data_IF_011781010087
#
_entry.id   IF_011781010087
#
_cell.length_a   1.000
_cell.length_b   1.000
_cell.length_c   1.000
_cell.angle_alpha   90.00
_cell.angle_beta   90.00
_cell.angle_gamma   90.00
#
_symmetry.space_group_name_H-M   'P 1'
#
loop_
_entity.id
_entity.type
_entity.pdbx_description
1 polymer ?
#
# COMPACT_ATOMS: atom_id res chain seq x y z
N UNK A 1 -8.16 -21.89 -0.42
CA UNK A 1 -6.97 -21.45 0.38
C UNK A 1 -7.39 -19.93 -0.27
N UNK A 2 -7.70 -19.07 0.91
CA UNK A 2 -8.21 -17.66 -0.04
C UNK A 2 -6.15 -16.91 0.20
N UNK A 3 -5.92 -17.26 -1.33
CA UNK A 3 -4.78 -16.51 -1.24
C UNK A 3 -4.70 -14.69 -1.62
N UNK A 4 -6.50 -14.50 -1.02
CA UNK A 4 -6.03 -13.29 -1.36
C UNK A 4 -5.31 -12.02 -0.24
N UNK A 5 -5.00 -10.56 -0.72
CA UNK A 5 -4.14 -9.87 0.09
C UNK A 5 -5.40 -9.40 1.02
N UNK A 6 -4.80 -9.32 2.82
CA UNK A 6 -6.01 -9.10 3.50
C UNK A 6 -6.00 -7.20 3.00
N UNK A 7 -7.45 -6.61 3.19
CA UNK A 7 -7.21 -5.07 3.27
C UNK A 7 -6.38 -4.36 4.13
N UNK A 8 -6.28 -4.92 5.33
CA UNK A 8 -5.05 -4.46 6.17
C UNK A 8 -4.22 -4.35 5.78
N UNK A 9 -3.55 -5.31 5.07
CA UNK A 9 -2.28 -5.22 4.54
C UNK A 9 -1.47 -4.13 3.21
N UNK A 10 -2.87 -3.69 2.65
CA UNK A 10 -2.69 -2.75 1.63
C UNK A 10 -2.49 -1.04 2.56
N UNK A 11 -2.81 -1.22 3.64
CA UNK A 11 -2.35 -0.07 4.22
C UNK A 11 -0.72 0.36 4.61
N UNK A 12 -0.88 1.42 4.43
CA UNK A 12 1.15 1.83 5.02
C UNK A 12 1.39 1.26 6.34
N UNK A 13 2.82 1.07 6.63
CA UNK A 13 3.05 0.88 7.94
C UNK A 13 3.26 2.61 8.75
N UNK A 14 2.99 2.25 9.41
CA UNK A 14 2.86 3.53 10.31
C UNK A 14 4.37 4.38 10.58
N UNK A 15 5.25 3.44 10.69
CA UNK A 15 6.82 3.56 10.75
C UNK A 15 7.43 4.10 9.28
N UNK A 16 6.53 3.86 8.01
CA UNK A 16 7.22 4.30 6.84
C UNK A 16 6.48 4.95 6.30
N UNK A 17 5.45 5.38 6.59
CA UNK A 17 4.24 6.70 6.72
C UNK A 17 3.24 6.94 7.59
N UNK A 18 3.70 8.02 8.47
CA UNK A 18 3.18 8.37 9.22
C UNK A 18 1.48 8.69 9.07
N UNK A 19 0.33 8.08 9.58
CA UNK A 19 -1.04 8.31 9.38
C UNK A 19 -1.32 10.40 9.52
N UNK A 20 -0.50 10.88 10.53
CA UNK A 20 -0.57 12.42 10.50
C UNK A 20 0.40 13.23 9.37
N UNK A 21 0.70 12.89 8.42
CA UNK A 21 1.65 12.93 7.10
C UNK A 21 0.60 14.20 6.43
N UNK A 22 0.68 15.21 5.94
CA UNK A 22 0.13 15.81 5.09
C UNK A 22 0.07 15.23 3.77
N UNK A 23 0.97 14.59 3.07
CA UNK A 23 1.20 13.36 2.08
C UNK A 23 0.31 12.10 2.56
N UNK A 24 -0.20 11.88 3.32
CA UNK A 24 -0.49 10.38 3.84
C UNK A 24 -1.76 10.28 2.54
N UNK A 25 -2.92 11.11 2.67
CA UNK A 25 -3.89 10.77 1.86
C UNK A 25 -3.49 10.75 -0.10
N UNK A 26 -2.65 11.37 -0.03
CA UNK A 26 -2.15 11.13 -1.54
C UNK A 26 -1.41 10.07 -1.93
N UNK A 27 -0.35 8.98 -1.50
CA UNK A 27 -0.30 8.30 -1.07
C UNK A 27 -0.83 6.85 -1.23
N UNK A 28 -1.62 7.50 -0.17
CA UNK A 28 -2.55 5.88 0.01
C UNK A 28 -3.27 5.89 -1.32
N UNK A 29 -3.80 7.22 -1.94
CA UNK A 29 -4.57 7.20 -3.41
C UNK A 29 -3.65 6.20 -4.46
N UNK A 30 -2.59 7.00 -4.26
CA UNK A 30 -1.43 6.74 -5.39
C UNK A 30 -1.33 5.37 -5.72
N UNK A 31 -1.42 4.49 -4.73
CA UNK A 31 -1.35 3.01 -4.40
C UNK A 31 -2.59 2.27 -4.79
N UNK A 32 -3.76 3.16 -4.29
CA UNK A 32 -5.41 2.40 -4.61
C UNK A 32 -5.06 2.37 -5.79
N UNK A 33 -5.15 3.73 -6.72
CA UNK A 33 -5.29 3.80 -8.07
C UNK A 33 -4.22 2.43 -8.50
N UNK A 34 -3.40 2.53 -8.52
CA UNK A 34 -2.60 2.16 -8.93
C UNK A 34 -2.63 -0.06 -8.76
N UNK A 35 -3.64 -0.28 -7.55
CA UNK A 35 -3.61 -1.83 -7.59
C UNK A 35 -5.26 -2.00 -8.01
N UNK A 36 -5.90 -0.89 -8.23
CA UNK A 36 -7.51 -0.82 -8.80
C UNK A 36 -6.82 -1.20 -10.52
N UNK A 37 -5.90 -0.59 -11.11
CA UNK A 37 -5.38 -0.95 -12.23
C UNK A 37 -4.64 -1.72 -13.10
N UNK A 38 -4.32 -2.65 -11.45
CA UNK A 38 -3.71 -3.99 -11.90
C UNK A 38 -2.00 -2.88 -12.27
N UNK A 39 -1.77 -2.44 -11.52
CA UNK A 39 -0.29 -1.65 -11.50
C UNK A 39 0.58 -2.05 -10.72
N UNK A 40 1.47 -2.92 -11.03
CA UNK A 40 2.77 -2.93 -10.14
C UNK A 40 3.40 -2.29 -9.26
N UNK A 41 3.78 -1.11 -9.69
CA UNK A 41 4.43 -0.27 -8.85
C UNK A 41 3.12 1.24 -8.87
N UNK A 42 3.65 2.23 -8.48
CA UNK A 42 2.99 4.03 -8.39
C UNK A 42 3.87 4.88 -7.84
N UNK A 43 3.86 6.15 -8.39
CA UNK A 43 4.89 7.37 -8.16
C UNK A 43 4.53 7.55 -7.22
N UNK A 44 5.94 7.62 -6.15
CA UNK A 44 5.70 7.71 -4.63
C UNK A 44 5.19 9.57 -4.41
N UNK A 45 4.30 10.21 -3.98
CA UNK A 45 4.74 11.58 -4.39
C UNK A 45 5.40 12.39 -3.23
N UNK A 46 5.94 11.67 -2.36
CA UNK A 46 6.92 12.03 -0.93
C UNK A 46 8.29 12.09 -1.43
N UNK A 47 8.31 10.93 -1.98
CA UNK A 47 10.49 10.27 -2.31
C UNK A 47 10.47 10.90 -3.87
N UNK A 48 9.45 10.76 -4.72
CA UNK A 48 9.75 10.69 -6.42
C UNK A 48 10.04 9.75 -6.52
N UNK A 49 10.22 8.51 -5.99
CA UNK A 49 10.50 6.71 -6.73
C UNK A 49 9.70 6.17 -7.04
N UNK A 50 9.70 5.20 -7.67
CA UNK A 50 8.31 4.19 -8.42
C UNK A 50 8.13 3.13 -6.77
N UNK A 51 7.14 3.23 -6.56
CA UNK A 51 7.39 2.10 -5.17
C UNK A 51 6.33 0.86 -5.75
N UNK A 52 6.76 -0.32 -4.97
CA UNK A 52 5.91 -1.78 -5.61
C UNK A 52 4.78 -1.51 -4.75
N UNK A 53 3.59 -2.14 -5.33
CA UNK A 53 1.86 -1.97 -4.45
C UNK A 53 2.19 -3.24 -3.76
N UNK A 54 1.46 -3.34 -2.55
CA UNK A 54 0.73 -4.39 -1.95
C UNK A 54 0.52 -5.35 -2.47
N UNK A 55 -0.39 -5.80 -3.53
CA UNK A 55 -0.42 -6.32 -4.35
C UNK A 55 0.12 -7.12 -5.25
N UNK A 56 1.59 -6.50 -6.02
CA UNK A 56 2.46 -6.75 -6.62
C UNK A 56 3.35 -7.83 -5.86
N UNK A 57 3.94 -6.94 -4.19
CA UNK A 57 4.85 -7.87 -3.60
C UNK A 57 3.77 -9.09 -2.51
N UNK A 58 2.45 -9.08 -2.68
CA UNK A 58 2.01 -10.50 -2.53
C UNK A 58 2.14 -11.78 -3.78
N UNK A 59 1.89 -11.29 -5.02
CA UNK A 59 1.92 -11.78 -5.72
C UNK A 59 2.99 -12.81 -6.01
N UNK A 60 4.36 -11.78 -6.07
CA UNK A 60 5.65 -12.44 -5.90
C UNK A 60 6.05 -13.03 -4.72
N UNK A 61 5.39 -12.95 -3.81
CA UNK A 61 5.20 -13.93 -2.20
C UNK A 61 6.89 -13.98 -1.65
N UNK A 62 7.39 -12.41 -1.89
CA UNK A 62 8.64 -11.81 -0.41
C UNK A 62 8.60 -10.50 -0.28
N UNK A 63 9.52 -10.49 0.65
CA UNK A 63 9.70 -8.46 0.62
C UNK A 63 10.95 -8.36 -0.19
N UNK A 64 10.59 -7.08 -1.08
CA UNK A 64 11.58 -6.37 -1.55
C UNK A 64 12.77 -5.91 -1.04
N UNK A 65 13.02 -5.76 0.05
CA UNK A 65 13.98 -5.00 1.46
C UNK A 65 14.52 -3.79 0.87
N UNK A 66 13.24 -2.87 -0.06
CA UNK A 66 13.60 -1.59 -0.14
C UNK A 66 12.60 -0.33 0.44
N UNK A 67 12.27 -0.89 1.07
CA UNK A 67 11.25 -0.09 2.20
C UNK A 67 10.37 0.76 1.62
N UNK A 68 9.36 -0.27 0.82
CA UNK A 68 8.17 0.06 0.24
C UNK A 68 6.77 0.13 1.42
N UNK A 69 6.39 1.12 1.31
CA UNK A 69 5.26 1.75 2.09
C UNK A 69 3.96 1.26 2.63
N UNK A 70 3.82 0.25 1.40
CA UNK A 70 2.67 -0.73 1.56
C UNK A 70 3.19 -1.90 2.19
N UNK A 71 4.09 -2.57 2.18
CA UNK A 71 4.58 -3.99 2.28
C UNK A 71 3.83 -4.85 3.06
N UNK A 72 3.64 -5.95 2.74
CA UNK A 72 2.65 -7.13 3.22
C UNK A 72 3.03 -8.13 4.04
N UNK A 73 4.47 -8.28 3.98
CA UNK A 73 5.35 -9.09 4.84
C UNK A 73 5.92 -8.43 5.89
N UNK A 74 6.21 -7.28 5.86
CA UNK A 74 6.70 -6.44 7.16
C UNK A 74 5.33 -6.34 8.47
N UNK A 75 5.88 -6.72 9.16
CA UNK A 75 5.33 -6.67 10.83
C UNK A 75 5.37 -5.14 11.12
N UNK A 76 4.09 -4.91 11.98
CA UNK A 76 3.56 -3.63 12.53
C UNK A 76 2.31 -2.92 12.44
N UNK A 77 2.40 -1.74 13.30
CA UNK A 77 0.65 -1.25 13.25
C UNK A 77 1.17 -0.50 11.44
N UNK A 78 -0.40 -0.36 11.16
CA UNK A 78 -0.99 0.28 9.77
C UNK A 78 -1.83 1.29 9.92
N UNK A 79 -1.97 1.94 9.00
CA UNK A 79 -3.00 3.27 8.82
C UNK A 79 -3.21 3.83 10.22
N UNK A 80 -4.11 4.87 10.09
CA UNK A 80 -4.86 5.62 11.29
C UNK A 80 -5.48 4.47 12.32
N UNK A 81 -5.71 4.45 13.56
CA UNK A 81 -6.46 3.28 14.31
C UNK A 81 -7.71 3.51 13.48
N UNK A 82 -8.21 2.45 13.75
CA UNK A 82 -9.23 1.98 12.86
C UNK A 82 -9.65 1.96 11.49
N UNK A 83 -8.43 2.40 10.98
CA UNK A 83 -8.35 2.19 9.27
C UNK A 83 -8.90 1.45 8.37
N UNK A 84 -9.88 1.11 7.85
CA UNK A 84 -10.72 0.18 6.76
C UNK A 84 -9.76 1.00 5.15
N UNK A 85 -9.12 0.41 4.64
CA UNK A 85 -8.53 0.57 3.12
C UNK A 85 -10.21 1.02 2.35
N UNK A 86 -9.14 2.03 1.52
CA UNK A 86 -10.74 2.56 0.91
C UNK A 86 -11.39 1.52 -0.15
N UNK A 87 -12.45 1.36 -0.29
CA UNK A 87 -12.65 0.46 -1.26
C UNK A 87 -12.34 0.65 -2.73
N UNK A 88 -11.80 -0.23 -3.47
CA UNK A 88 -11.49 0.28 -5.04
C UNK A 88 -12.00 0.83 -5.82
N UNK A 89 -11.92 2.07 -6.42
CA UNK A 89 -12.77 3.00 -6.86
C UNK A 89 -13.61 2.31 -8.02
N UNK A 90 -14.60 1.20 -7.87
CA UNK A 90 -15.60 1.11 -8.66
C UNK A 90 -14.62 0.91 -10.29
N UNK A 91 -14.51 -0.48 -10.64
CA UNK A 91 -13.91 -0.15 -11.95
C UNK A 91 -15.46 -0.43 -13.03
N UNK A 92 -15.79 0.52 -13.98
CA UNK A 92 -16.60 0.39 -14.84
C UNK A 92 -16.31 -0.20 -16.00
#
# INVERSE_FOLDING_TARGET
>A
MSDELPALRRLPLTARLDPGHPSYALVLRAHEAAVAADLPTYPDPLSGFEVLTAAELWARGFCCDSGCRHCPFDEGPRGPEGAVPPPCPDSD
#
